data_IF_773488373446
#
_entry.id   IF_773488373446
#
_cell.length_a   1.000
_cell.length_b   1.000
_cell.length_c   1.000
_cell.angle_alpha   90.00
_cell.angle_beta   90.00
_cell.angle_gamma   90.00
#
_symmetry.space_group_name_H-M   'P 1'
#
loop_
_entity.id
_entity.type
_entity.pdbx_description
1 polymer ?
#
# COMPACT_ATOMS: atom_id res chain seq x y z
N UNK A 1 -5.72 -20.54 3.51
CA UNK A 1 -5.73 -21.27 5.16
C UNK A 1 -4.35 -21.08 5.34
N UNK A 2 -3.91 -22.34 4.65
CA UNK A 2 -2.93 -22.92 5.15
C UNK A 2 -1.73 -22.33 5.14
N UNK A 3 -1.13 -21.36 3.93
CA UNK A 3 -0.33 -20.48 3.56
C UNK A 3 -0.28 -19.14 5.09
N UNK A 4 -1.16 -19.23 5.48
CA UNK A 4 -1.26 -17.86 6.33
C UNK A 4 -0.64 -18.52 7.90
N UNK A 5 -1.27 -19.80 8.29
CA UNK A 5 -1.22 -20.46 9.09
C UNK A 5 0.25 -20.94 8.97
N UNK A 6 0.98 -21.12 7.92
CA UNK A 6 2.55 -21.25 7.62
C UNK A 6 3.42 -20.46 8.32
N UNK A 7 2.58 -18.88 7.63
CA UNK A 7 3.42 -17.43 8.01
C UNK A 7 3.42 -17.05 9.89
N UNK A 8 1.99 -17.10 10.20
CA UNK A 8 1.65 -16.88 11.30
C UNK A 8 2.65 -17.52 12.23
N UNK A 9 2.50 -18.81 12.30
CA UNK A 9 3.36 -20.04 13.35
C UNK A 9 4.93 -19.16 13.28
N UNK A 10 5.92 -18.81 12.07
CA UNK A 10 6.71 -18.14 12.12
C UNK A 10 7.09 -16.76 12.89
N UNK A 11 5.78 -16.13 13.00
CA UNK A 11 5.75 -14.90 13.67
C UNK A 11 5.26 -15.16 14.96
N UNK A 12 5.19 -16.32 15.43
CA UNK A 12 4.77 -16.68 16.86
C UNK A 12 5.88 -16.86 17.16
N UNK A 13 7.20 -17.55 16.34
CA UNK A 13 7.91 -18.09 16.54
C UNK A 13 8.97 -16.55 16.93
N UNK A 14 9.13 -15.77 16.20
CA UNK A 14 9.74 -14.35 16.47
C UNK A 14 9.22 -13.61 17.77
N UNK A 15 7.81 -13.70 17.53
CA UNK A 15 7.56 -13.35 18.97
C UNK A 15 7.91 -13.27 20.91
N UNK A 16 7.67 -14.92 20.31
CA UNK A 16 8.29 -15.97 21.61
C UNK A 16 9.61 -15.85 21.73
N UNK A 17 10.43 -15.75 21.26
CA UNK A 17 12.18 -15.72 20.81
C UNK A 17 12.21 -13.71 21.68
N UNK A 18 11.39 -12.88 20.94
CA UNK A 18 11.85 -11.58 21.30
C UNK A 18 11.63 -11.57 22.63
N UNK A 19 10.08 -11.53 23.00
CA UNK A 19 9.58 -11.89 23.95
C UNK A 19 10.66 -12.22 25.44
N UNK A 20 10.96 -13.64 25.07
CA UNK A 20 11.92 -14.30 26.18
C UNK A 20 13.45 -12.98 26.05
N UNK A 21 13.98 -13.04 24.98
CA UNK A 21 15.57 -11.91 25.35
C UNK A 21 15.05 -10.93 26.01
N UNK A 22 14.05 -10.17 25.70
CA UNK A 22 13.61 -8.55 25.87
C UNK A 22 13.13 -8.66 27.75
N UNK A 23 12.38 -9.67 28.15
CA UNK A 23 12.26 -10.36 29.29
C UNK A 23 13.05 -10.24 30.41
N UNK A 24 14.32 -11.08 29.74
CA UNK A 24 15.38 -11.66 30.77
C UNK A 24 16.08 -10.57 30.67
N UNK A 25 16.75 -9.22 29.72
CA UNK A 25 17.69 -8.06 29.31
C UNK A 25 16.72 -6.91 30.46
N UNK A 26 15.16 -6.90 30.44
CA UNK A 26 14.96 -6.00 31.32
C UNK A 26 15.17 -6.45 32.62
N UNK A 27 14.41 -7.61 32.81
CA UNK A 27 14.47 -8.21 34.53
C UNK A 27 16.00 -7.90 35.02
N UNK A 28 17.44 -8.61 34.01
CA UNK A 28 18.68 -8.42 34.83
C UNK A 28 19.19 -6.41 34.43
N UNK A 29 18.68 -6.19 33.19
CA UNK A 29 18.67 -4.43 34.03
C UNK A 29 18.15 -3.54 34.79
N UNK A 30 17.03 -4.36 35.40
CA UNK A 30 16.03 -3.20 35.92
C UNK A 30 17.10 -3.72 38.01
N UNK A 31 17.26 -4.85 37.71
CA UNK A 31 17.54 -5.20 38.92
C UNK A 31 19.05 -4.83 39.42
N UNK A 32 20.23 -4.26 37.93
CA UNK A 32 21.60 -3.64 38.54
C UNK A 32 21.33 -2.20 38.31
N UNK A 33 19.99 -1.58 37.92
CA UNK A 33 19.58 -0.17 37.84
C UNK A 33 19.50 -0.04 39.57
N UNK A 34 18.56 -0.64 40.13
CA UNK A 34 18.37 -0.40 41.74
C UNK A 34 19.42 -0.70 42.30
N UNK A 35 20.28 -1.49 41.94
CA UNK A 35 21.59 -1.50 42.67
C UNK A 35 22.16 -0.70 42.87
N UNK A 36 22.82 -0.15 41.36
CA UNK A 36 23.59 1.51 41.15
C UNK A 36 22.79 2.53 41.68
N UNK A 37 21.30 2.25 41.74
CA UNK A 37 20.45 3.90 42.49
C UNK A 37 20.90 3.75 44.10
N UNK A 38 20.79 2.12 44.71
CA UNK A 38 20.63 2.42 46.34
C UNK A 38 22.26 2.97 46.20
N UNK A 39 23.19 2.42 45.85
CA UNK A 39 24.99 2.55 46.22
C UNK A 39 24.99 4.32 46.23
N UNK A 40 24.09 5.03 44.80
CA UNK A 40 24.40 6.14 44.88
C UNK A 40 23.58 6.82 46.02
N UNK A 41 22.23 6.73 46.56
CA UNK A 41 21.62 7.23 47.40
C UNK A 41 21.98 7.06 48.91
N UNK A 42 23.19 5.77 49.11
CA UNK A 42 23.76 5.87 50.71
C UNK A 42 25.07 6.52 49.91
N UNK A 43 25.69 6.73 49.25
CA UNK A 43 26.89 7.49 48.61
C UNK A 43 26.40 8.94 48.84
N UNK A 44 25.05 9.99 48.61
CA UNK A 44 24.29 11.13 48.35
C UNK A 44 24.28 11.46 50.20
N UNK A 45 23.71 10.32 51.01
CA UNK A 45 23.11 10.54 52.29
C UNK A 45 24.58 10.09 53.59
N UNK A 46 25.73 9.76 52.55
CA UNK A 46 26.87 10.27 53.38
C UNK A 46 27.72 11.80 53.84
N UNK A 47 28.37 11.70 54.70
CA UNK A 47 29.17 13.51 55.10
C UNK A 47 30.54 13.70 53.97
N UNK A 48 30.87 14.90 53.75
CA UNK A 48 31.30 16.04 52.48
C UNK A 48 32.37 14.93 52.30
N UNK A 49 33.07 14.28 53.77
CA UNK A 49 34.46 13.57 53.21
C UNK A 49 34.52 11.92 52.89
N UNK A 50 32.86 11.66 52.49
CA UNK A 50 32.96 9.85 52.83
C UNK A 50 33.98 9.70 51.49
N UNK A 51 34.48 8.70 51.29
CA UNK A 51 35.09 8.13 49.83
C UNK A 51 34.78 6.44 50.34
N UNK A 52 33.95 6.33 48.80
CA UNK A 52 33.51 4.59 48.79
C UNK A 52 34.79 3.75 49.38
N UNK A 53 33.94 2.60 49.84
CA UNK A 53 34.81 1.57 50.38
C UNK A 53 35.19 0.90 49.81
N UNK A 54 36.12 -0.02 49.75
CA UNK A 54 36.30 -1.13 48.46
C UNK A 54 35.21 -1.80 48.55
N UNK A 55 34.29 -2.83 49.72
CA UNK A 55 33.46 -3.35 49.17
C UNK A 55 32.41 -2.48 47.78
N UNK A 56 32.51 -1.45 48.14
CA UNK A 56 31.30 -0.56 47.47
C UNK A 56 32.01 -0.55 45.99
N UNK A 57 33.49 -0.42 45.95
CA UNK A 57 33.87 -0.24 44.64
C UNK A 57 34.16 -1.81 43.77
N UNK A 58 33.94 -2.50 44.85
CA UNK A 58 33.73 -3.88 43.98
C UNK A 58 32.41 -4.35 43.66
N UNK A 59 31.47 -4.04 44.56
CA UNK A 59 30.01 -3.86 44.01
C UNK A 59 29.55 -3.35 42.67
N UNK A 60 30.31 -1.86 42.43
CA UNK A 60 30.54 -1.03 41.34
C UNK A 60 31.10 -1.87 39.71
N UNK A 61 31.82 -2.22 40.17
CA UNK A 61 33.04 -3.38 39.26
C UNK A 61 31.95 -4.31 38.90
N UNK A 62 31.49 -4.87 39.77
CA UNK A 62 30.52 -6.21 39.26
C UNK A 62 29.46 -5.65 38.81
N UNK A 63 28.40 -4.83 39.11
CA UNK A 63 27.28 -4.06 38.24
C UNK A 63 27.94 -3.72 37.21
N UNK A 64 28.89 -3.12 36.70
CA UNK A 64 29.93 -2.68 35.27
C UNK A 64 29.83 -3.88 34.48
N UNK A 65 30.56 -5.16 35.22
CA UNK A 65 30.87 -5.91 34.38
C UNK A 65 29.67 -6.89 33.78
N UNK A 66 28.88 -7.15 34.65
CA UNK A 66 27.33 -7.84 34.41
C UNK A 66 26.38 -6.29 33.36
N UNK A 67 26.54 -5.45 33.33
CA UNK A 67 25.81 -4.26 32.45
C UNK A 67 26.16 -4.95 30.77
N UNK A 68 28.04 -4.82 31.02
CA UNK A 68 28.74 -5.27 29.48
C UNK A 68 28.22 -6.80 29.14
N UNK A 69 28.12 -8.09 30.07
CA UNK A 69 27.89 -9.05 29.55
C UNK A 69 26.57 -8.58 28.98
N UNK A 70 25.60 -8.21 29.61
CA UNK A 70 23.92 -8.21 29.16
C UNK A 70 23.97 -8.00 27.99
N UNK A 71 24.89 -6.82 27.58
CA UNK A 71 24.71 -5.74 26.24
C UNK A 71 25.17 -6.54 25.40
N UNK A 72 26.29 -7.46 25.75
CA UNK A 72 26.97 -7.96 24.75
C UNK A 72 26.26 -9.44 24.56
N UNK A 73 25.57 -9.95 25.21
CA UNK A 73 24.76 -11.29 25.26
C UNK A 73 23.72 -10.55 24.26
N UNK A 74 22.81 -9.35 24.59
CA UNK A 74 21.63 -8.88 23.85
C UNK A 74 21.79 -8.92 22.61
N UNK A 75 23.66 -8.01 22.02
CA UNK A 75 23.67 -8.04 20.81
C UNK A 75 24.12 -9.67 19.79
N UNK A 76 23.85 -10.72 20.47
CA UNK A 76 24.56 -11.68 19.77
C UNK A 76 22.78 -12.43 19.54
N UNK A 77 21.88 -12.15 21.12
CA UNK A 77 20.62 -12.58 21.09
C UNK A 77 19.98 -11.74 19.41
N UNK A 78 20.35 -10.87 19.61
CA UNK A 78 19.64 -9.77 17.94
C UNK A 78 20.31 -10.39 16.83
N UNK A 79 21.52 -10.92 16.10
CA UNK A 79 21.46 -11.89 15.37
C UNK A 79 21.46 -12.90 15.57
N UNK A 80 20.79 -14.08 16.35
CA UNK A 80 20.41 -15.11 16.53
C UNK A 80 18.95 -14.67 15.81
N UNK A 81 18.03 -13.74 16.68
CA UNK A 81 16.82 -13.15 16.17
C UNK A 81 16.89 -13.04 14.55
N UNK A 82 17.65 -12.60 14.02
CA UNK A 82 18.12 -12.29 12.57
C UNK A 82 17.23 -13.37 11.55
N UNK A 83 17.75 -14.40 12.00
CA UNK A 83 17.96 -16.07 11.66
C UNK A 83 15.90 -16.30 11.31
N UNK A 84 15.36 -16.12 12.59
CA UNK A 84 14.68 -16.45 12.57
C UNK A 84 13.47 -15.46 12.03
N UNK A 85 13.69 -14.14 11.82
CA UNK A 85 13.18 -13.25 11.02
C UNK A 85 12.92 -13.54 9.53
N UNK A 86 14.02 -13.85 9.26
CA UNK A 86 14.53 -14.35 7.85
C UNK A 86 13.58 -15.76 7.57
N UNK A 87 13.12 -16.59 8.67
CA UNK A 87 12.43 -17.32 8.22
C UNK A 87 11.07 -17.29 8.25
N UNK A 88 10.48 -16.12 8.48
CA UNK A 88 9.22 -15.23 8.24
C UNK A 88 9.29 -14.86 6.81
N UNK A 89 10.49 -14.35 6.34
CA UNK A 89 10.39 -13.66 5.15
C UNK A 89 10.24 -15.00 3.89
N UNK A 90 11.22 -15.96 3.80
CA UNK A 90 11.13 -17.26 3.45
C UNK A 90 9.83 -18.25 3.20
N UNK A 91 9.04 -18.45 4.92
CA UNK A 91 7.79 -18.47 4.53
C UNK A 91 6.44 -17.72 3.82
N UNK A 92 6.81 -16.11 4.33
CA UNK A 92 5.93 -15.53 3.08
C UNK A 92 6.02 -16.05 1.71
N UNK A 93 7.55 -15.97 1.38
CA UNK A 93 8.01 -16.05 -0.31
C UNK A 93 7.40 -17.61 -0.78
N UNK A 94 7.35 -18.45 0.14
CA UNK A 94 6.88 -20.19 -0.57
C UNK A 94 5.52 -20.18 -0.42
N UNK A 95 4.85 -18.85 0.35
CA UNK A 95 3.35 -19.34 0.64
C UNK A 95 2.71 -18.36 -0.56
N UNK A 96 2.98 -17.22 -0.60
CA UNK A 96 2.79 -16.32 -1.29
C UNK A 96 3.10 -16.15 -2.60
N UNK A 97 2.39 -15.98 -3.84
CA UNK A 97 2.75 -16.21 -5.10
C UNK A 97 3.23 -14.88 -5.04
N UNK A 98 4.55 -14.13 -5.65
CA UNK A 98 5.27 -13.17 -5.58
C UNK A 98 4.31 -12.41 -7.16
N UNK A 99 3.43 -13.09 -7.56
CA UNK A 99 2.96 -12.77 -9.15
C UNK A 99 1.88 -11.72 -8.39
N UNK A 100 1.81 -10.43 -8.46
CA UNK A 100 0.77 -9.27 -7.90
C UNK A 100 -0.16 -9.25 -9.15
N UNK A 101 0.23 -9.45 -10.17
CA UNK A 101 -1.24 -9.73 -11.89
C UNK A 101 -2.36 -10.52 -11.61
N UNK A 102 -2.14 -11.19 -10.36
CA UNK A 102 -3.48 -11.69 -10.22
C UNK A 102 -4.40 -10.79 -9.57
N UNK A 103 -4.03 -9.84 -8.88
CA UNK A 103 -4.99 -8.44 -7.96
C UNK A 103 -4.57 -7.59 -8.88
N UNK A 104 -3.68 -7.37 -9.90
CA UNK A 104 -3.98 -6.09 -11.47
C UNK A 104 -3.98 -6.81 -12.29
N UNK A 105 -4.98 -7.50 -12.83
CA UNK A 105 -5.47 -7.26 -13.86
C UNK A 105 -6.70 -6.28 -14.15
N UNK A 106 -5.60 -5.00 -15.12
CA UNK A 106 -6.54 -4.00 -15.03
C UNK A 106 -7.63 -3.84 -16.21
N UNK A 107 -7.61 -4.93 -16.71
CA UNK A 107 -9.38 -5.27 -17.20
C UNK A 107 -10.63 -5.43 -16.25
N UNK A 108 -10.02 -5.75 -14.68
CA UNK A 108 -11.17 -6.28 -14.03
C UNK A 108 -12.22 -5.39 -13.21
N UNK A 109 -11.77 -4.06 -13.33
CA UNK A 109 -12.54 -2.80 -12.87
C UNK A 109 -12.82 -1.83 -13.97
N UNK A 110 -12.02 -2.03 -14.70
CA UNK A 110 -12.10 -0.63 -15.40
C UNK A 110 -13.55 -0.26 -16.47
N UNK A 111 -14.64 -0.75 -16.28
CA UNK A 111 -16.27 -0.68 -16.23
C UNK A 111 -16.68 0.64 -15.12
N UNK A 112 -16.76 1.80 -15.77
CA UNK A 112 -17.34 3.01 -14.76
C UNK A 112 -18.05 2.82 -13.41
N UNK A 113 -19.38 2.21 -14.49
CA UNK A 113 -20.27 1.35 -13.33
C UNK A 113 -19.92 0.66 -12.49
N UNK A 114 -19.03 -0.44 -12.79
CA UNK A 114 -18.68 -1.26 -11.82
C UNK A 114 -17.82 -0.62 -10.52
N UNK A 115 -16.91 0.06 -11.00
CA UNK A 115 -16.41 1.43 -9.93
C UNK A 115 -17.23 2.46 -8.66
N UNK A 116 -17.87 2.48 -9.69
CA UNK A 116 -19.11 3.44 -8.66
C UNK A 116 -20.21 2.46 -7.93
N UNK A 117 -20.27 1.03 -8.37
CA UNK A 117 -21.26 0.15 -7.49
C UNK A 117 -20.53 -0.27 -6.29
N UNK A 118 -18.67 -0.50 -6.97
CA UNK A 118 -17.60 -0.46 -5.63
C UNK A 118 -17.74 0.55 -4.65
N UNK A 119 -17.48 1.87 -5.05
CA UNK A 119 -17.19 3.21 -4.47
C UNK A 119 -18.73 2.98 -3.26
N UNK A 120 -20.13 3.42 -3.95
CA UNK A 120 -20.83 3.37 -3.40
C UNK A 120 -21.34 2.18 -1.77
N UNK A 121 -20.83 1.03 -2.07
CA UNK A 121 -20.86 -0.08 -1.06
C UNK A 121 -20.00 0.44 -0.03
N UNK A 122 -18.64 0.59 -0.26
CA UNK A 122 -17.45 1.30 0.33
C UNK A 122 -17.74 2.48 1.35
N UNK A 123 -18.64 3.43 0.72
CA UNK A 123 -19.00 5.05 1.22
C UNK A 123 -20.31 4.81 2.56
N UNK A 124 -20.88 3.14 1.85
CA UNK A 124 -22.12 2.98 3.38
C UNK A 124 -21.33 2.31 4.29
N UNK A 125 -20.20 1.58 3.77
CA UNK A 125 -19.75 1.09 5.01
C UNK A 125 -18.80 2.01 5.79
N UNK A 126 -18.22 3.21 5.16
CA UNK A 126 -17.43 4.58 6.04
C UNK A 126 -18.36 5.07 6.87
N UNK A 127 -20.00 4.52 6.43
CA UNK A 127 -20.96 5.43 7.48
C UNK A 127 -21.23 4.87 8.88
N UNK A 128 -20.62 3.90 9.09
CA UNK A 128 -20.20 3.16 10.48
C UNK A 128 -21.65 2.35 10.14
N UNK A 129 -22.25 1.23 11.56
CA UNK A 129 -22.64 0.43 12.01
C UNK A 129 -24.29 0.97 11.65
N UNK A 130 -24.60 1.78 11.49
CA UNK A 130 -26.26 2.54 11.46
C UNK A 130 -26.52 2.12 10.20
N UNK A 131 -25.71 2.20 9.34
CA UNK A 131 -26.02 1.50 7.68
C UNK A 131 -25.61 0.35 7.12
N UNK A 132 -24.81 -0.18 7.95
CA UNK A 132 -25.02 -1.90 7.59
C UNK A 132 -25.90 -2.34 7.03
N UNK A 133 -27.18 -2.49 7.47
CA UNK A 133 -28.08 -2.57 6.57
C UNK A 133 -28.22 -2.23 5.52
N UNK A 134 -28.19 -0.98 5.14
CA UNK A 134 -28.17 -0.31 3.88
C UNK A 134 -27.23 -1.01 2.67
N UNK A 135 -25.77 -1.05 3.35
CA UNK A 135 -25.00 -1.60 2.53
C UNK A 135 -24.97 -2.96 2.13
N UNK A 136 -25.61 -3.66 3.26
CA UNK A 136 -26.06 -5.70 2.52
C UNK A 136 -26.80 -5.35 1.30
N UNK A 137 -28.49 -4.84 1.87
CA UNK A 137 -29.50 -4.45 0.88
C UNK A 137 -28.48 -4.11 -0.33
N UNK A 138 -27.69 -2.99 -0.25
CA UNK A 138 -27.49 -2.66 -1.96
C UNK A 138 -26.54 -3.50 -2.53
N UNK A 139 -25.72 -4.51 -1.70
CA UNK A 139 -24.81 -5.29 -2.24
C UNK A 139 -26.04 -6.42 -2.74
N UNK A 140 -26.96 -6.52 -2.18
CA UNK A 140 -28.09 -8.20 -2.68
C UNK A 140 -29.00 -7.58 -3.86
N UNK A 141 -28.76 -6.04 -4.07
CA UNK A 141 -29.75 -5.85 -5.41
C UNK A 141 -28.40 -5.62 -6.51
N UNK A 142 -27.07 -4.95 -5.80
CA UNK A 142 -26.63 -4.81 -7.33
C UNK A 142 -25.72 -5.76 -7.84
N UNK A 143 -24.86 -6.47 -6.85
CA UNK A 143 -23.52 -7.51 -7.01
C UNK A 143 -24.82 -8.77 -7.29
N UNK A 144 -25.61 -8.87 -6.80
CA UNK A 144 -26.51 -10.46 -7.60
C UNK A 144 -25.60 -10.72 -9.03
N UNK A 145 -25.96 -9.81 -10.24
CA UNK A 145 -25.40 -10.04 -11.69
C UNK A 145 -24.00 -10.62 -11.67
N UNK A 146 -22.93 -10.01 -10.65
CA UNK A 146 -21.87 -10.22 -10.53
C UNK A 146 -20.93 -11.71 -9.89
N UNK A 147 -22.00 -11.96 -8.88
CA UNK A 147 -21.82 -13.26 -8.10
C UNK A 147 -20.91 -14.46 -8.46
N UNK A 148 -21.15 -14.77 -9.71
CA UNK A 148 -20.46 -16.35 -10.50
C UNK A 148 -19.41 -15.80 -10.91
N UNK A 149 -18.95 -14.13 -11.40
CA UNK A 149 -17.74 -14.14 -12.34
C UNK A 149 -16.56 -13.38 -10.90
N UNK A 150 -17.44 -12.88 -10.05
CA UNK A 150 -16.23 -12.18 -8.81
C UNK A 150 -16.57 -12.50 -7.69
N UNK A 151 -17.13 -13.52 -7.30
CA UNK A 151 -17.69 -14.32 -6.27
C UNK A 151 -16.09 -13.99 -5.04
N UNK A 152 -15.04 -14.15 -4.95
CA UNK A 152 -14.18 -13.77 -4.32
C UNK A 152 -13.88 -12.60 -3.73
N UNK A 153 -14.11 -11.30 -5.29
CA UNK A 153 -14.22 -10.35 -4.88
C UNK A 153 -15.66 -9.71 -3.76
N UNK A 154 -16.35 -10.19 -4.17
CA UNK A 154 -17.88 -9.92 -3.12
C UNK A 154 -17.64 -10.58 -1.85
N UNK A 155 -17.30 -11.52 -1.81
CA UNK A 155 -16.74 -12.30 -0.20
C UNK A 155 -15.67 -11.40 0.11
N UNK A 156 -14.97 -10.97 -0.31
CA UNK A 156 -14.04 -9.94 0.35
C UNK A 156 -14.85 -8.62 0.94
N UNK A 157 -15.42 -7.75 0.30
CA UNK A 157 -16.26 -6.76 0.39
C UNK A 157 -17.37 -7.03 1.74
N UNK A 158 -18.10 -8.33 0.95
CA UNK A 158 -18.98 -8.92 2.68
C UNK A 158 -18.32 -9.00 4.16
N UNK A 159 -17.01 -9.48 3.49
CA UNK A 159 -16.31 -10.01 5.09
C UNK A 159 -15.81 -8.12 5.77
N UNK A 160 -15.79 -7.15 4.93
CA UNK A 160 -15.53 -5.75 5.90
C UNK A 160 -16.51 -5.48 6.31
N UNK A 161 -17.89 -6.09 6.38
CA UNK A 161 -19.20 -5.93 7.34
C UNK A 161 -18.82 -5.67 8.85
N UNK A 162 -17.82 -7.15 8.89
CA UNK A 162 -17.26 -8.10 9.98
C UNK A 162 -16.50 -6.72 11.13
N UNK A 163 -15.83 -5.97 10.41
CA UNK A 163 -14.75 -5.13 10.92
C UNK A 163 -15.66 -3.66 11.69
N UNK A 164 -16.68 -3.33 10.97
CA UNK A 164 -17.68 -2.19 11.04
C UNK A 164 -17.59 -1.46 12.42
N UNK A 165 -18.00 -2.75 13.61
CA UNK A 165 -18.08 -2.01 15.22
C UNK A 165 -16.39 -1.56 15.46
N UNK A 166 -15.37 -1.97 15.18
CA UNK A 166 -14.24 -2.06 15.42
C UNK A 166 -13.36 -0.77 14.42
N UNK A 167 -14.25 -0.39 13.45
CA UNK A 167 -13.41 0.63 12.36
C UNK A 167 -13.02 -0.16 11.21
N UNK A 168 -12.99 0.48 10.46
CA UNK A 168 -13.26 -0.70 8.73
C UNK A 168 -11.57 -0.01 8.33
N UNK A 169 -10.73 1.12 9.03
CA UNK A 169 -9.63 1.42 8.37
C UNK A 169 -8.46 0.78 9.31
N UNK A 170 -9.28 -0.31 10.39
CA UNK A 170 -8.01 -1.10 10.93
C UNK A 170 -8.47 -2.12 10.99
N UNK A 171 -8.90 -2.69 10.04
CA UNK A 171 -9.28 -3.90 8.94
C UNK A 171 -8.48 -4.35 8.61
N UNK A 172 -8.23 -5.95 8.09
CA UNK A 172 -7.48 -6.39 7.36
C UNK A 172 -7.42 -5.67 5.97
N UNK A 173 -8.88 -5.23 5.58
CA UNK A 173 -8.69 -4.46 3.84
C UNK A 173 -8.63 -3.24 3.85
N UNK A 174 -7.65 -2.89 4.74
CA UNK A 174 -7.57 -0.80 5.12
C UNK A 174 -7.27 -0.36 3.41
N UNK A 175 -6.11 -0.83 2.77
CA UNK A 175 -5.50 -1.14 1.49
C UNK A 175 -7.42 -1.00 0.16
N UNK A 176 -8.15 -1.69 0.85
CA UNK A 176 -9.60 -1.14 -0.88
C UNK A 176 -10.35 -0.71 0.14
N UNK A 177 -9.66 0.15 0.83
CA UNK A 177 -10.02 1.37 1.21
C UNK A 177 -9.75 2.76 1.12
N UNK A 178 -8.03 2.79 0.24
CA UNK A 178 -7.46 3.56 -0.11
C UNK A 178 -7.88 4.40 -1.22
N UNK A 179 -7.22 5.92 -0.39
CA UNK A 179 -7.94 6.85 -1.13
C UNK A 179 -7.45 6.79 -3.14
N UNK A 180 -6.59 6.27 -3.22
CA UNK A 180 -5.88 5.86 -4.38
C UNK A 180 -7.10 5.55 -5.77
N UNK A 181 -8.34 5.17 -5.61
CA UNK A 181 -9.21 4.88 -6.59
C UNK A 181 -10.06 6.83 -6.75
N UNK A 182 -9.60 7.32 -6.14
CA UNK A 182 -10.30 8.29 -5.99
C UNK A 182 -9.80 9.30 -7.28
N UNK A 183 -8.62 9.48 -7.83
CA UNK A 183 -8.04 10.10 -8.68
C UNK A 183 -8.32 9.33 -10.10
N UNK A 184 -8.68 8.22 -10.40
CA UNK A 184 -9.40 7.43 -11.55
C UNK A 184 -10.61 7.86 -11.64
N UNK A 185 -11.28 7.94 -10.50
CA UNK A 185 -12.44 8.67 -10.61
C UNK A 185 -12.99 9.68 -10.73
N UNK A 186 -12.25 10.76 -10.65
CA UNK A 186 -11.61 12.28 -10.75
C UNK A 186 -10.86 12.57 -12.27
N UNK A 187 -10.29 12.15 -12.62
CA UNK A 187 -10.22 11.91 -14.55
C UNK A 187 -11.48 11.64 -14.97
N UNK A 188 -11.79 10.11 -14.59
CA UNK A 188 -13.14 10.15 -15.27
C UNK A 188 -14.05 11.00 -15.35
N UNK A 189 -14.51 11.74 -13.96
CA UNK A 189 -15.29 12.30 -13.84
C UNK A 189 -14.95 13.80 -14.46
N UNK A 190 -13.60 14.20 -14.37
CA UNK A 190 -12.81 15.90 -15.61
C UNK A 190 -13.41 15.27 -17.30
N UNK A 191 -13.21 13.79 -17.44
CA UNK A 191 -13.26 13.33 -18.69
C UNK A 191 -14.64 13.76 -19.18
N UNK A 192 -15.55 13.46 -18.16
CA UNK A 192 -17.27 12.86 -18.38
C UNK A 192 -17.84 14.48 -18.55
N UNK A 193 -17.11 15.48 -17.56
CA UNK A 193 -17.99 16.81 -17.37
C UNK A 193 -17.45 17.70 -18.50
N UNK A 194 -15.94 17.25 -18.67
CA UNK A 194 -15.31 17.80 -20.24
C UNK A 194 -16.22 17.55 -21.27
N UNK A 195 -16.84 16.49 -21.59
CA UNK A 195 -17.26 15.64 -22.48
C UNK A 195 -18.78 16.62 -22.80
N UNK A 196 -19.38 16.65 -21.88
CA UNK A 196 -20.60 17.30 -21.29
C UNK A 196 -20.48 18.52 -21.89
N UNK A 197 -19.88 19.60 -21.55
CA UNK A 197 -19.59 20.84 -21.46
C UNK A 197 -18.75 21.27 -23.13
N UNK A 198 -18.68 20.30 -23.53
CA UNK A 198 -18.26 20.76 -25.11
C UNK A 198 -16.54 20.65 -25.21
N UNK A 199 -16.00 21.32 -23.82
CA UNK A 199 -14.62 21.28 -23.66
C UNK A 199 -13.55 20.36 -23.82
N UNK A 200 -12.15 20.59 -23.84
CA UNK A 200 -11.02 19.87 -24.17
C UNK A 200 -10.95 19.57 -22.78
N UNK A 201 -10.20 18.27 -22.32
CA UNK A 201 -9.80 17.13 -21.32
C UNK A 201 -8.59 17.69 -21.24
N UNK A 202 -7.95 17.66 -22.35
CA UNK A 202 -6.62 18.50 -22.21
C UNK A 202 -6.40 19.42 -22.93
N UNK A 203 -5.21 20.32 -22.28
CA UNK A 203 -4.81 21.58 -23.09
C UNK A 203 -5.01 21.66 -24.28
N UNK A 204 -6.13 22.60 -24.83
CA UNK A 204 -6.25 22.96 -26.25
C UNK A 204 -5.06 23.30 -27.22
N UNK A 205 -3.70 23.74 -26.44
CA UNK A 205 -2.47 23.86 -27.35
C UNK A 205 -2.24 22.61 -27.28
N UNK A 206 -2.02 21.42 -26.33
CA UNK A 206 -1.09 20.46 -26.35
C UNK A 206 -1.89 19.44 -27.62
N UNK A 207 -3.54 19.49 -27.58
CA UNK A 207 -4.11 18.75 -28.48
C UNK A 207 -3.60 19.15 -30.15
N UNK A 208 -3.72 20.75 -30.30
CA UNK A 208 -3.30 21.39 -31.50
C UNK A 208 -2.37 20.47 -31.86
N UNK A 209 -0.86 20.72 -31.01
CA UNK A 209 0.64 20.67 -31.02
C UNK A 209 0.65 19.17 -31.69
N UNK A 210 -0.13 18.08 -31.12
CA UNK A 210 -0.47 16.68 -30.97
C UNK A 210 -0.47 16.46 -32.35
N UNK A 211 -1.75 17.15 -33.16
CA UNK A 211 -2.43 16.58 -33.91
C UNK A 211 -1.64 16.82 -35.42
N UNK A 212 -0.93 18.07 -35.22
CA UNK A 212 0.19 18.72 -35.86
C UNK A 212 1.25 17.72 -35.84
N UNK A 213 1.95 17.63 -34.93
CA UNK A 213 3.26 16.97 -35.24
C UNK A 213 2.68 15.24 -35.82
N UNK A 214 1.56 14.83 -35.73
CA UNK A 214 0.87 13.82 -36.41
C UNK A 214 1.05 13.81 -38.34
N UNK A 215 -0.22 14.67 -38.28
CA UNK A 215 -0.27 15.19 -39.55
C UNK A 215 1.00 15.95 -40.78
N UNK A 216 1.96 16.87 -39.72
CA UNK A 216 3.17 16.56 -40.49
C UNK A 216 3.76 15.92 -41.35
N UNK A 217 4.25 14.99 -40.59
CA UNK A 217 4.86 13.76 -41.06
C UNK A 217 3.95 12.75 -42.28
N UNK A 218 2.32 12.86 -42.48
CA UNK A 218 1.94 12.49 -43.35
C UNK A 218 1.83 13.39 -44.44
N UNK A 219 1.71 14.78 -44.46
CA UNK A 219 1.68 15.40 -45.69
C UNK A 219 3.03 15.60 -46.14
N UNK A 220 4.05 15.64 -45.01
CA UNK A 220 5.72 15.91 -45.67
C UNK A 220 5.84 14.42 -46.83
N UNK A 221 5.49 13.45 -46.55
CA UNK A 221 5.64 11.80 -47.30
C UNK A 221 4.48 12.41 -48.34
N UNK A 222 3.11 12.70 -48.39
CA UNK A 222 2.60 13.03 -49.63
C UNK A 222 3.01 14.11 -50.67
N UNK A 223 4.07 15.31 -49.97
CA UNK A 223 4.40 15.98 -50.74
C UNK A 223 5.61 15.34 -51.83
N UNK A 224 6.86 14.76 -51.03
CA UNK A 224 7.72 13.91 -51.40
C UNK A 224 7.25 13.35 -52.45
N UNK A 225 6.24 12.28 -52.65
CA UNK A 225 5.89 11.12 -53.13
C UNK A 225 4.57 11.98 -54.44
N UNK A 226 4.57 13.12 -54.04
CA UNK A 226 3.67 13.76 -55.59
C UNK A 226 5.07 14.43 -56.35
N UNK A 227 6.21 15.22 -55.82
CA UNK A 227 7.25 15.38 -56.45
C UNK A 227 7.74 15.02 -57.02
N UNK A 228 7.96 13.31 -56.76
CA UNK A 228 8.55 11.77 -57.37
C UNK A 228 7.79 11.63 -58.26
N UNK A 229 6.83 12.11 -58.35
CA UNK A 229 5.86 11.18 -59.33
C UNK A 229 5.15 12.13 -60.35
N UNK A 230 5.29 13.22 -60.46
CA UNK A 230 5.24 14.73 -61.00
C UNK A 230 3.44 15.08 -61.46
N UNK A 231 2.69 13.96 -60.72
CA UNK A 231 1.16 14.26 -60.35
C UNK A 231 0.95 15.75 -60.37
N UNK A 232 1.33 16.64 -60.54
CA UNK A 232 0.92 18.54 -60.68
C UNK A 232 -0.61 18.30 -60.88
N UNK A 233 -1.49 17.36 -61.38
CA UNK A 233 -2.75 17.42 -61.91
C UNK A 233 -3.97 16.98 -61.38
N UNK A 234 -3.58 16.18 -60.67
CA UNK A 234 -4.72 15.36 -59.61
C UNK A 234 -5.24 15.94 -58.63
N UNK A 235 -4.83 17.34 -58.14
CA UNK A 235 -5.41 17.48 -57.05
C UNK A 235 -6.20 19.01 -57.45
N UNK A 236 -6.62 19.29 -58.29
CA UNK A 236 -8.21 19.96 -58.87
C UNK A 236 -9.26 20.12 -58.23
N UNK A 237 -9.29 20.69 -56.87
CA UNK A 237 -10.48 21.57 -56.49
C UNK A 237 -11.62 20.50 -55.20
N UNK A 238 -11.58 19.72 -54.90
CA UNK A 238 -12.19 19.04 -53.75
C UNK A 238 -12.41 17.56 -53.19
N UNK A 239 -11.13 16.80 -53.85
CA UNK A 239 -10.16 15.76 -52.55
C UNK A 239 -10.48 15.91 -51.17
N UNK A 240 -10.62 15.31 -50.16
CA UNK A 240 -9.91 15.35 -48.95
C UNK A 240 -9.11 14.96 -48.96
N UNK A 241 -7.34 15.43 -48.29
CA UNK A 241 -6.12 14.29 -48.32
C UNK A 241 -6.88 13.45 -47.29
N UNK A 242 -5.58 12.48 -47.58
CA UNK A 242 -5.85 11.31 -46.53
C UNK A 242 -5.21 11.16 -45.65
N UNK A 243 -5.87 11.56 -44.80
CA UNK A 243 -5.22 11.81 -42.95
C UNK A 243 -6.31 11.21 -42.55
N UNK A 244 -5.97 10.23 -41.67
CA UNK A 244 -6.82 9.55 -40.55
C UNK A 244 -7.19 10.73 -39.89
N UNK A 245 -8.21 11.41 -39.87
CA UNK A 245 -9.21 12.31 -39.11
C UNK A 245 -9.78 10.67 -38.14
N UNK A 246 -8.73 11.01 -36.85
CA UNK A 246 -9.27 10.48 -35.57
C UNK A 246 -10.40 11.66 -35.00
N UNK A 247 -11.68 11.24 -35.88
CA UNK A 247 -12.87 12.24 -34.96
C UNK A 247 -13.00 11.36 -34.10
N UNK A 248 -12.67 11.39 -33.18
CA UNK A 248 -12.84 10.24 -31.63
C UNK A 248 -14.69 10.50 -31.75
N UNK A 249 -14.99 8.99 -32.15
CA UNK A 249 -16.50 8.98 -32.34
C UNK A 249 -16.85 9.20 -30.71
N UNK A 250 -17.38 10.32 -30.78
CA UNK A 250 -18.70 10.68 -29.92
C UNK A 250 -20.05 10.00 -30.55
N UNK A 251 -20.15 8.74 -29.86
CA UNK A 251 -21.26 8.16 -29.65
C UNK A 251 -21.19 7.73 -28.39
#
# INVERSE_FOLDING_TARGET
MEACLAVEKEVDRVFSKFGGINDHAKRVLSDLVTQIQSLKEEYQSAGEDHVLTNIQIDILKQNMAKVKETVSKLATDHRDLHSTVSKVGKAIDRNFVSDFAATSREDVFASPEKINLMNKFIELLRKGATHQTDAICYARTHFRKFVHRHEKDIQTLMGMLLYIPNGINSSPYSCLLDTEMWIEIYELFIRDACQLLGVCVNSPLTTCVNSGCTAIPALLNIKQVMMQRQVTGIWNGKDELPIEKWVNETE
#
